data_IF_913930513199
#
_entry.id   IF_913930513199
#
_cell.length_a   1.000
_cell.length_b   1.000
_cell.length_c   1.000
_cell.angle_alpha   90.00
_cell.angle_beta   90.00
_cell.angle_gamma   90.00
#
_symmetry.space_group_name_H-M   'P 1'
#
loop_
_entity.id
_entity.type
_entity.pdbx_description
1 polymer ?
#
# COMPACT_ATOMS: atom_id res chain seq x y z
N UNK A 1 40.30 5.49 -18.88
CA UNK A 1 39.84 6.60 -19.74
C UNK A 1 38.36 6.39 -18.77
N UNK A 2 38.26 7.71 -18.32
CA UNK A 2 36.94 7.93 -17.31
C UNK A 2 35.82 7.98 -18.36
N UNK A 3 34.78 7.10 -17.60
CA UNK A 3 33.62 6.52 -18.49
C UNK A 3 32.76 7.90 -18.36
N UNK A 4 32.71 8.45 -19.28
CA UNK A 4 31.92 9.85 -19.50
C UNK A 4 30.49 9.39 -19.04
N UNK A 5 29.71 10.47 -18.11
CA UNK A 5 28.97 9.96 -17.18
C UNK A 5 27.45 10.38 -18.45
N UNK A 6 26.39 9.92 -18.20
CA UNK A 6 25.39 9.71 -18.83
C UNK A 6 24.88 10.99 -18.41
N UNK A 7 24.52 12.28 -19.81
CA UNK A 7 23.88 13.14 -19.52
C UNK A 7 22.17 12.92 -19.01
N UNK A 8 21.48 12.05 -18.96
CA UNK A 8 20.79 12.20 -18.30
C UNK A 8 20.94 11.91 -16.84
N UNK A 9 21.89 11.20 -15.73
CA UNK A 9 22.30 10.68 -15.06
C UNK A 9 22.79 12.27 -14.17
N UNK A 10 23.29 12.87 -15.27
CA UNK A 10 24.02 14.52 -14.46
C UNK A 10 22.65 15.41 -14.51
N UNK A 11 21.54 15.21 -15.28
CA UNK A 11 20.17 15.74 -15.26
C UNK A 11 19.86 15.51 -13.94
N UNK A 12 19.48 14.44 -13.67
CA UNK A 12 18.80 14.06 -12.55
C UNK A 12 19.63 14.20 -11.28
N UNK A 13 20.68 14.58 -11.25
CA UNK A 13 21.40 14.74 -9.71
C UNK A 13 21.66 15.77 -9.76
N UNK A 14 21.80 16.95 -10.70
CA UNK A 14 21.32 18.47 -10.74
C UNK A 14 19.84 18.68 -10.05
N UNK A 15 18.82 18.20 -10.90
CA UNK A 15 17.55 17.82 -10.14
C UNK A 15 17.48 17.98 -8.42
N UNK A 16 18.36 16.95 -8.13
CA UNK A 16 18.08 16.12 -6.72
C UNK A 16 19.40 17.56 -5.97
N UNK A 17 20.40 17.81 -6.28
CA UNK A 17 21.08 18.66 -5.41
C UNK A 17 20.19 19.79 -5.49
N UNK A 18 19.48 20.60 -6.64
CA UNK A 18 18.31 21.72 -6.72
C UNK A 18 17.79 21.89 -5.26
N UNK A 19 16.99 20.08 -5.03
CA UNK A 19 16.00 20.22 -3.81
C UNK A 19 16.73 20.22 -2.84
N UNK A 20 17.79 19.89 -2.48
CA UNK A 20 18.59 20.32 -1.06
C UNK A 20 18.49 21.59 -0.82
N UNK A 21 19.16 22.03 -1.59
CA UNK A 21 19.99 23.50 -1.43
C UNK A 21 18.71 24.82 -2.08
N UNK A 22 17.71 24.58 -2.83
CA UNK A 22 17.14 25.23 -3.24
C UNK A 22 15.63 25.80 -2.24
N UNK A 23 15.73 26.90 -2.73
CA UNK A 23 14.20 27.51 -1.47
C UNK A 23 12.90 27.02 -2.38
N UNK A 24 11.89 27.23 -2.02
CA UNK A 24 10.79 26.14 -3.15
C UNK A 24 10.00 27.41 -4.25
N UNK A 25 10.75 28.59 -3.73
CA UNK A 25 10.18 28.82 -5.54
C UNK A 25 11.04 28.50 -6.71
N UNK A 26 12.61 28.57 -6.03
CA UNK A 26 13.80 28.40 -7.38
C UNK A 26 13.47 26.88 -7.22
N UNK A 27 12.71 26.06 -6.56
CA UNK A 27 12.71 24.07 -6.99
C UNK A 27 11.70 24.33 -7.57
N UNK A 28 10.28 24.89 -7.78
CA UNK A 28 9.30 25.25 -8.43
C UNK A 28 9.45 25.39 -9.91
N UNK A 29 10.48 26.24 -10.36
CA UNK A 29 10.86 27.27 -11.44
C UNK A 29 11.55 26.16 -12.12
N UNK A 30 12.35 25.28 -11.54
CA UNK A 30 13.18 24.03 -11.97
C UNK A 30 12.24 22.58 -12.26
N UNK A 31 11.49 22.27 -11.53
CA UNK A 31 10.42 21.57 -11.91
C UNK A 31 10.07 22.03 -12.81
N UNK A 32 9.27 22.96 -13.22
CA UNK A 32 8.73 23.17 -14.69
C UNK A 32 9.42 23.22 -15.67
N UNK A 33 10.46 22.96 -15.87
CA UNK A 33 11.74 23.03 -16.75
C UNK A 33 11.47 21.55 -16.80
N UNK A 34 11.88 21.34 -16.14
CA UNK A 34 12.42 19.83 -15.78
C UNK A 34 10.94 18.75 -16.22
N UNK A 35 9.80 19.32 -15.91
CA UNK A 35 8.79 18.54 -16.75
C UNK A 35 8.68 18.65 -18.46
N UNK A 36 9.45 19.66 -18.82
CA UNK A 36 9.69 19.62 -20.13
C UNK A 36 10.24 18.83 -21.17
N UNK A 37 11.18 18.08 -19.99
CA UNK A 37 12.49 17.37 -20.55
C UNK A 37 11.80 15.99 -21.73
N UNK A 38 12.76 15.52 -22.61
CA UNK A 38 11.94 14.38 -23.15
C UNK A 38 12.26 13.04 -22.84
N UNK A 39 13.22 12.76 -21.78
CA UNK A 39 13.55 11.95 -21.09
C UNK A 39 12.54 11.73 -19.83
N UNK A 40 12.10 10.50 -19.83
CA UNK A 40 10.93 10.48 -18.99
C UNK A 40 11.49 10.17 -17.34
N UNK A 41 12.69 9.62 -17.08
CA UNK A 41 13.23 9.95 -16.10
C UNK A 41 12.98 11.23 -15.39
N UNK A 42 13.73 11.86 -15.91
CA UNK A 42 13.46 12.95 -15.86
C UNK A 42 12.58 13.82 -15.29
N UNK A 43 11.16 13.69 -16.18
CA UNK A 43 10.11 13.84 -15.58
C UNK A 43 9.68 13.24 -14.64
N UNK A 44 9.90 12.01 -14.69
CA UNK A 44 9.06 11.75 -13.05
C UNK A 44 9.67 11.80 -11.90
N UNK A 45 10.74 12.17 -11.83
CA UNK A 45 11.84 13.04 -10.94
C UNK A 45 10.58 14.28 -10.60
N UNK A 46 10.91 15.10 -11.16
CA UNK A 46 9.97 16.61 -11.77
C UNK A 46 9.02 16.40 -11.38
N UNK A 47 8.17 15.33 -11.31
CA UNK A 47 6.53 14.81 -10.83
C UNK A 47 6.49 14.64 -9.54
N UNK A 48 7.44 13.60 -9.34
CA UNK A 48 7.73 13.24 -7.67
C UNK A 48 7.59 14.64 -6.09
N UNK A 49 8.46 15.74 -7.55
CA UNK A 49 9.03 16.88 -6.33
C UNK A 49 7.36 17.93 -6.77
N UNK A 50 6.56 17.75 -7.83
CA UNK A 50 5.24 18.18 -7.68
C UNK A 50 4.01 17.84 -6.75
N UNK A 51 3.99 16.34 -6.43
CA UNK A 51 3.20 15.73 -5.37
C UNK A 51 4.12 16.11 -3.95
N UNK A 52 5.68 15.73 -3.32
CA UNK A 52 6.09 16.40 -2.67
C UNK A 52 5.88 17.85 -1.52
N UNK A 53 5.90 18.83 -2.78
CA UNK A 53 5.71 20.11 -2.69
C UNK A 53 4.23 20.74 -2.77
N UNK A 54 3.35 19.76 -3.04
CA UNK A 54 2.33 20.07 -3.61
C UNK A 54 2.03 21.08 -4.64
N UNK A 55 2.72 21.30 -5.63
CA UNK A 55 2.74 22.52 -6.71
C UNK A 55 1.31 22.64 -7.68
N UNK A 56 0.71 22.95 -7.18
CA UNK A 56 -0.76 23.08 -7.44
C UNK A 56 -0.53 23.76 -9.25
N UNK A 57 0.16 24.86 -9.28
CA UNK A 57 0.15 25.72 -9.51
C UNK A 57 0.90 24.85 -11.70
N UNK A 58 1.22 23.84 -11.22
CA UNK A 58 2.13 22.90 -12.71
C UNK A 58 1.27 22.18 -13.12
N UNK A 59 -0.19 21.54 -12.16
CA UNK A 59 -0.93 21.08 -12.83
C UNK A 59 -1.42 20.96 -14.97
N UNK A 60 -1.34 22.05 -15.46
CA UNK A 60 -1.36 22.27 -16.81
C UNK A 60 0.42 21.87 -17.65
N UNK A 61 1.33 22.11 -16.64
CA UNK A 61 2.37 21.37 -17.41
C UNK A 61 2.57 19.98 -16.94
N UNK A 62 2.14 19.53 -15.98
CA UNK A 62 1.89 17.70 -15.26
C UNK A 62 1.16 17.32 -16.51
N UNK A 63 -0.33 17.83 -17.05
CA UNK A 63 -1.11 17.16 -18.24
C UNK A 63 -0.18 17.36 -19.56
N UNK A 64 -0.07 18.12 -19.62
CA UNK A 64 1.48 18.29 -21.41
C UNK A 64 2.55 17.49 -21.41
N UNK A 65 2.51 17.37 -20.15
CA UNK A 65 3.90 16.51 -20.32
C UNK A 65 3.22 14.61 -20.52
N UNK A 66 2.33 14.52 -19.59
CA UNK A 66 1.55 13.34 -19.79
C UNK A 66 1.25 12.82 -21.28
N UNK A 67 0.47 14.00 -21.77
CA UNK A 67 0.01 14.00 -23.44
C UNK A 67 0.92 13.82 -24.64
N UNK A 68 2.39 14.43 -23.97
CA UNK A 68 3.70 14.21 -24.76
C UNK A 68 3.93 13.00 -24.49
N UNK A 69 4.29 11.87 -23.31
CA UNK A 69 4.37 10.36 -23.47
C UNK A 69 3.34 9.47 -23.76
N UNK A 70 2.38 9.80 -23.99
CA UNK A 70 0.96 9.11 -24.61
C UNK A 70 1.04 8.63 -25.79
N UNK A 71 2.37 9.79 -27.29
CA UNK A 71 2.78 9.43 -28.05
C UNK A 71 4.09 8.32 -28.74
N UNK A 72 4.10 7.30 -29.05
CA UNK A 72 4.99 5.78 -29.06
C UNK A 72 5.00 5.91 -27.26
N UNK A 73 4.09 5.46 -26.50
CA UNK A 73 4.29 5.36 -25.58
C UNK A 73 5.51 4.32 -24.69
N UNK A 74 5.22 2.85 -25.35
CA UNK A 74 6.82 1.82 -25.32
C UNK A 74 8.01 2.25 -25.67
N UNK A 75 7.92 3.95 -26.75
CA UNK A 75 9.31 3.90 -26.83
C UNK A 75 9.78 5.07 -25.86
N UNK A 76 9.13 6.08 -25.85
CA UNK A 76 9.70 7.26 -24.77
C UNK A 76 9.43 7.45 -22.93
N UNK A 77 8.02 6.35 -22.56
CA UNK A 77 8.09 5.90 -21.38
C UNK A 77 7.85 4.36 -21.22
N UNK A 78 9.16 3.97 -21.29
CA UNK A 78 8.88 1.89 -21.04
C UNK A 78 8.27 1.62 -19.46
N UNK A 79 7.89 0.97 -19.38
CA UNK A 79 7.13 0.96 -18.24
C UNK A 79 6.49 2.01 -17.05
N UNK A 80 5.66 2.60 -17.95
CA UNK A 80 4.78 4.11 -17.57
C UNK A 80 5.43 4.83 -16.52
N UNK A 81 6.98 5.22 -16.58
CA UNK A 81 7.39 5.82 -15.44
C UNK A 81 7.31 7.35 -15.64
N UNK A 82 7.23 7.69 -16.49
CA UNK A 82 6.80 9.08 -16.13
C UNK A 82 5.34 9.91 -16.24
N UNK A 83 4.71 8.31 -17.06
CA UNK A 83 2.82 8.70 -16.90
C UNK A 83 2.41 8.57 -15.51
N UNK A 84 3.02 7.20 -14.03
CA UNK A 84 2.68 6.72 -13.81
C UNK A 84 2.83 8.21 -12.40
N UNK A 85 4.37 8.38 -12.38
CA UNK A 85 4.87 9.44 -11.39
C UNK A 85 3.93 11.11 -11.69
N UNK A 86 3.26 11.35 -12.85
CA UNK A 86 2.70 12.44 -12.94
C UNK A 86 1.15 12.25 -12.68
N UNK A 87 0.65 11.07 -12.99
CA UNK A 87 -0.90 10.64 -12.34
C UNK A 87 -0.94 10.76 -10.65
N UNK A 88 0.35 9.98 -10.29
CA UNK A 88 0.72 10.47 -9.12
C UNK A 88 0.22 11.85 -8.22
N UNK A 89 1.41 12.51 -8.88
CA UNK A 89 1.41 14.09 -8.91
C UNK A 89 -0.27 14.74 -8.83
N UNK A 90 -0.52 14.36 -9.64
CA UNK A 90 -2.02 15.14 -10.42
C UNK A 90 -3.14 14.53 -9.53
N UNK A 91 -3.00 13.73 -8.31
CA UNK A 91 -3.89 12.76 -8.00
C UNK A 91 -3.55 13.65 -6.44
N UNK A 92 -2.24 13.67 -5.47
CA UNK A 92 -2.02 14.62 -4.77
C UNK A 92 -2.39 16.37 -4.31
N UNK A 93 -2.44 17.08 -5.86
CA UNK A 93 -2.48 18.17 -6.04
C UNK A 93 -3.53 18.11 -5.72
N UNK A 94 -4.60 17.26 -5.85
CA UNK A 94 -5.84 17.79 -5.96
C UNK A 94 -6.65 17.77 -7.25
N UNK A 95 -6.35 17.81 -8.42
CA UNK A 95 -6.29 17.92 -9.88
C UNK A 95 -7.66 17.66 -9.71
N UNK A 96 -8.63 18.70 -10.74
CA UNK A 96 -10.49 18.45 -10.75
C UNK A 96 -10.72 18.04 -11.85
N UNK A 97 -9.80 17.74 -12.48
CA UNK A 97 -9.91 17.05 -14.14
C UNK A 97 -10.51 15.54 -13.97
N UNK A 98 -11.85 15.55 -13.64
CA UNK A 98 -12.15 13.73 -13.65
C UNK A 98 -12.36 13.20 -15.10
N UNK A 99 -12.37 13.81 -15.95
CA UNK A 99 -12.25 13.31 -17.67
C UNK A 99 -10.88 12.46 -17.69
N UNK A 100 -9.62 13.27 -17.39
CA UNK A 100 -8.64 13.00 -17.76
C UNK A 100 -8.31 11.74 -16.79
N UNK A 101 -8.62 11.28 -15.00
CA UNK A 101 -8.73 10.20 -14.73
C UNK A 101 -9.61 9.29 -15.17
N UNK A 102 -10.96 9.02 -15.67
CA UNK A 102 -11.81 8.05 -16.35
C UNK A 102 -11.38 7.72 -17.52
N UNK A 103 -10.39 8.65 -18.01
CA UNK A 103 -9.34 7.66 -19.31
C UNK A 103 -8.30 7.06 -18.84
N UNK A 104 -7.88 7.55 -17.86
CA UNK A 104 -6.34 6.94 -17.31
C UNK A 104 -6.89 5.71 -16.88
N UNK A 105 -8.26 5.19 -15.98
CA UNK A 105 -8.55 3.65 -15.74
C UNK A 105 -9.08 2.90 -16.69
N UNK A 106 -8.99 3.40 -17.86
CA UNK A 106 -9.26 2.90 -19.32
C UNK A 106 -7.68 2.58 -19.40
N UNK A 107 -6.96 3.04 -18.84
CA UNK A 107 -5.30 3.11 -19.93
C UNK A 107 -4.78 1.79 -20.17
N UNK A 108 -4.18 1.51 -20.93
CA UNK A 108 -3.00 0.03 -20.78
C UNK A 108 -1.76 0.59 -21.42
N UNK A 109 -0.79 0.26 -21.52
CA UNK A 109 0.54 -0.40 -22.11
C UNK A 109 0.90 -1.66 -21.86
N UNK A 110 0.19 -1.93 -23.67
CA UNK A 110 1.55 -3.47 -23.74
C UNK A 110 2.84 -3.61 -24.07
N UNK A 111 3.80 -4.15 -23.15
CA UNK A 111 4.74 -4.12 -23.66
C UNK A 111 5.25 -5.74 -23.61
N UNK A 112 6.38 -5.79 -25.20
CA UNK A 112 6.68 -7.30 -24.71
C UNK A 112 7.24 -7.75 -24.11
N UNK A 113 7.30 -8.85 -23.81
CA UNK A 113 7.79 -10.15 -23.22
C UNK A 113 8.31 -11.31 -23.67
N UNK A 114 9.02 -12.04 -23.67
CA UNK A 114 9.11 -13.14 -24.32
C UNK A 114 7.99 -14.16 -24.72
N UNK A 115 7.91 -14.03 -26.12
CA UNK A 115 5.95 -14.53 -26.35
C UNK A 115 5.05 -14.27 -25.72
N UNK A 116 4.94 -12.92 -25.23
CA UNK A 116 3.81 -12.29 -24.58
C UNK A 116 4.26 -10.88 -24.64
N UNK A 117 2.83 -10.36 -23.72
CA UNK A 117 2.88 -8.80 -23.49
C UNK A 117 2.58 -8.44 -22.23
N UNK A 118 2.90 -7.97 -21.60
CA UNK A 118 2.92 -7.25 -19.97
C UNK A 118 1.95 -5.70 -20.44
N UNK A 119 1.34 -5.57 -19.51
CA UNK A 119 0.65 -4.44 -19.09
C UNK A 119 1.31 -3.62 -18.33
N UNK A 120 2.21 -2.64 -18.36
CA UNK A 120 2.58 -1.99 -17.61
C UNK A 120 2.09 -0.48 -16.84
N UNK A 121 0.64 -0.19 -17.63
CA UNK A 121 -0.03 0.87 -16.88
C UNK A 121 -0.90 0.53 -15.86
N UNK A 122 -0.50 -0.95 -14.88
CA UNK A 122 -1.31 -1.04 -13.70
C UNK A 122 -1.32 0.48 -12.48
N UNK A 123 -0.21 0.67 -12.18
CA UNK A 123 -0.06 1.92 -11.36
C UNK A 123 -1.01 3.56 -11.91
N UNK A 124 -0.70 3.06 -12.99
CA UNK A 124 -1.46 4.72 -13.98
C UNK A 124 -3.05 4.52 -13.31
N UNK A 125 -3.58 3.56 -13.75
CA UNK A 125 -4.56 2.86 -13.70
C UNK A 125 -4.97 3.36 -12.13
N UNK A 126 -4.62 2.81 -11.02
CA UNK A 126 -5.12 2.88 -9.81
C UNK A 126 -4.44 3.87 -8.90
N UNK A 127 -3.21 5.08 -9.66
CA UNK A 127 -3.44 6.07 -9.41
C UNK A 127 -4.43 6.98 -10.01
N UNK A 128 -5.08 7.06 -11.02
CA UNK A 128 -6.17 7.35 -11.78
C UNK A 128 -7.72 7.24 -10.65
N UNK A 129 -7.70 6.09 -10.43
CA UNK A 129 -8.43 5.65 -9.15
C UNK A 129 -8.51 6.29 -8.01
N UNK A 130 -7.85 6.40 -7.72
CA UNK A 130 -7.18 7.43 -6.18
C UNK A 130 -7.18 9.31 -6.54
N UNK A 131 -7.06 10.04 -7.71
CA UNK A 131 -7.07 11.10 -8.39
C UNK A 131 -8.99 11.07 -8.64
N UNK A 132 -9.62 10.16 -8.61
CA UNK A 132 -11.11 10.32 -9.16
C UNK A 132 -11.89 10.51 -7.81
N UNK A 133 -11.18 9.20 -6.74
CA UNK A 133 -12.02 9.52 -5.79
C UNK A 133 -11.96 10.38 -4.77
N UNK A 134 -11.08 11.18 -5.24
CA UNK A 134 -10.24 12.67 -4.19
C UNK A 134 -11.37 13.86 -4.93
N UNK A 135 -11.58 13.10 -6.29
CA UNK A 135 -12.12 14.45 -6.95
C UNK A 135 -13.55 14.75 -6.70
N UNK A 136 -14.02 14.06 -5.85
CA UNK A 136 -15.19 14.23 -5.44
C UNK A 136 -16.43 13.65 -6.67
N UNK A 137 -16.61 13.49 -7.66
CA UNK A 137 -17.26 12.88 -8.30
C UNK A 137 -18.52 12.46 -8.29
N UNK A 138 -19.79 12.49 -8.54
CA UNK A 138 -20.72 12.06 -7.87
C UNK A 138 -21.32 10.47 -8.47
N UNK A 139 -20.30 10.28 -9.52
CA UNK A 139 -20.46 8.72 -9.96
C UNK A 139 -19.10 8.35 -10.34
N UNK A 140 -18.35 9.08 -8.93
CA UNK A 140 -16.72 7.65 -8.89
C UNK A 140 -16.89 6.11 -8.70
N UNK A 141 -17.52 6.07 -8.13
CA UNK A 141 -17.65 4.59 -7.71
C UNK A 141 -18.80 3.96 -8.84
N UNK A 142 -19.47 4.39 -9.73
CA UNK A 142 -19.76 3.63 -10.90
C UNK A 142 -18.39 3.30 -12.13
N UNK A 143 -17.82 4.54 -12.31
CA UNK A 143 -16.67 4.21 -12.68
C UNK A 143 -15.32 3.00 -12.28
N UNK A 144 -15.42 3.17 -10.94
CA UNK A 144 -14.76 2.08 -9.61
C UNK A 144 -15.28 1.33 -9.84
N UNK A 145 -16.12 0.99 -9.75
CA UNK A 145 -16.74 -0.66 -9.86
C UNK A 145 -16.35 -0.81 -11.54
N UNK A 146 -16.13 -0.65 -12.36
CA UNK A 146 -15.76 -1.22 -13.24
C UNK A 146 -13.97 -1.88 -13.01
N UNK A 147 -13.57 -1.05 -12.54
CA UNK A 147 -11.85 -1.44 -12.14
C UNK A 147 -11.87 -2.61 -10.83
N UNK A 148 -12.95 -2.84 -10.46
CA UNK A 148 -12.81 -4.25 -9.89
C UNK A 148 -12.68 -5.08 -10.62
N UNK A 149 -13.33 -5.73 -11.74
CA UNK A 149 -13.31 -6.14 -12.89
C UNK A 149 -11.70 -6.27 -13.70
N UNK A 150 -10.99 -5.42 -13.29
CA UNK A 150 -9.85 -5.35 -13.79
C UNK A 150 -9.10 -6.52 -14.51
N UNK A 151 -8.35 -7.61 -15.17
CA UNK A 151 -7.87 -8.51 -15.22
C UNK A 151 -6.15 -8.45 -14.52
N UNK A 152 -5.98 -7.07 -14.09
CA UNK A 152 -4.73 -6.92 -13.28
C UNK A 152 -5.03 -6.88 -11.66
N UNK A 153 -4.80 -7.41 -11.33
CA UNK A 153 -5.05 -8.06 -9.36
C UNK A 153 -4.64 -6.80 -8.97
N UNK A 154 -3.78 -6.68 -9.15
CA UNK A 154 -3.33 -4.54 -8.58
C UNK A 154 -3.91 -3.59 -8.89
N UNK A 155 -4.68 -3.82 -10.04
CA UNK A 155 -5.88 -2.47 -10.51
C UNK A 155 -6.79 -2.67 -9.63
N UNK A 156 -7.62 -4.15 -9.31
CA UNK A 156 -8.47 -4.00 -8.70
C UNK A 156 -8.04 -3.63 -7.18
N UNK A 157 -7.04 -4.30 -6.40
CA UNK A 157 -6.49 -3.77 -5.06
C UNK A 157 -6.88 -2.55 -5.26
N UNK A 158 -6.03 -1.97 -6.23
CA UNK A 158 -6.21 0.03 -6.22
C UNK A 158 -7.36 0.19 -6.51
N UNK A 159 -8.54 -0.35 -7.05
CA UNK A 159 -9.90 0.35 -6.69
C UNK A 159 -10.53 0.15 -6.01
N UNK A 160 -10.24 -0.72 -5.27
CA UNK A 160 -10.49 -1.08 -3.51
C UNK A 160 -10.34 0.06 -2.78
N UNK A 161 -9.25 0.14 -2.75
CA UNK A 161 -8.49 1.33 -2.12
C UNK A 161 -9.07 2.64 -2.40
N UNK A 162 -9.22 2.69 -3.45
CA UNK A 162 -10.02 4.08 -4.34
C UNK A 162 -11.62 4.35 -3.66
N UNK A 163 -11.82 2.89 -3.64
CA UNK A 163 -13.21 2.91 -3.11
C UNK A 163 -13.31 3.29 -1.25
N UNK A 164 -13.05 2.47 -0.79
CA UNK A 164 -12.55 3.27 0.81
C UNK A 164 -12.45 4.34 1.46
N UNK A 165 -12.05 5.26 0.31
CA UNK A 165 -11.07 6.77 0.64
C UNK A 165 -12.83 7.56 -0.27
N UNK A 166 -13.87 6.75 -0.63
CA UNK A 166 -15.10 7.74 -0.90
C UNK A 166 -15.86 7.64 0.11
N UNK A 167 -16.57 9.06 0.17
CA UNK A 167 -17.58 8.81 0.82
C UNK A 167 -18.95 8.61 -0.05
N UNK A 168 -20.20 8.08 -0.36
CA UNK A 168 -20.89 7.68 1.30
C UNK A 168 -21.30 5.98 1.47
N UNK A 169 -22.55 5.76 2.22
CA UNK A 169 -22.82 4.25 2.19
C UNK A 169 -22.51 2.90 0.84
N UNK A 170 -22.61 3.83 -0.43
CA UNK A 170 -22.50 3.16 -1.53
C UNK A 170 -21.23 2.37 -1.40
N UNK A 171 -20.11 2.65 -1.13
CA UNK A 171 -18.86 2.67 -0.85
C UNK A 171 -18.65 1.48 -0.14
N UNK A 172 -19.58 1.41 1.38
CA UNK A 172 -19.59 0.32 1.64
C UNK A 172 -20.42 -1.33 1.35
N UNK A 173 -21.54 -0.55 0.72
CA UNK A 173 -22.47 -1.97 0.07
C UNK A 173 -21.43 -2.54 -0.80
N UNK A 174 -20.68 -1.53 -2.35
CA UNK A 174 -19.73 -2.09 -2.97
C UNK A 174 -18.77 -2.70 -2.41
N UNK A 175 -18.02 -2.51 -1.36
CA UNK A 175 -17.21 -3.35 -1.17
C UNK A 175 -17.26 -4.73 -0.30
N UNK A 176 -18.44 -4.84 0.79
CA UNK A 176 -19.32 -5.46 1.09
C UNK A 176 -19.61 -7.00 0.05
N UNK A 177 -20.10 -6.30 -1.14
CA UNK A 177 -20.42 -6.95 -2.31
C UNK A 177 -19.78 -7.91 -2.61
N UNK A 178 -18.59 -6.55 -3.18
CA UNK A 178 -17.39 -7.43 -3.85
C UNK A 178 -16.41 -8.25 -2.73
N UNK A 179 -16.62 -8.27 -1.80
CA UNK A 179 -15.72 -9.55 -0.26
C UNK A 179 -16.72 -10.57 -0.35
N UNK A 180 -17.96 -10.76 -0.60
CA UNK A 180 -19.15 -11.64 -0.61
C UNK A 180 -19.17 -12.64 -1.93
N UNK A 181 -18.52 -11.78 -3.11
CA UNK A 181 -18.56 -12.27 -3.90
C UNK A 181 -17.25 -13.25 -4.52
N UNK A 182 -16.30 -12.75 -3.84
CA UNK A 182 -14.80 -13.01 -3.45
C UNK A 182 -14.00 -12.64 -5.05
N UNK A 183 -12.86 -13.39 -5.18
CA UNK A 183 -11.46 -13.17 -5.95
C UNK A 183 -10.87 -13.92 -6.55
N UNK A 184 -9.98 -13.98 -7.49
CA UNK A 184 -9.34 -15.24 -7.51
C UNK A 184 -8.25 -14.92 -7.22
N UNK A 185 -7.63 -13.37 -6.34
CA UNK A 185 -6.75 -13.43 -5.74
C UNK A 185 -7.26 -12.82 -4.13
N UNK A 186 -6.68 -13.68 -3.24
CA UNK A 186 -7.59 -13.32 -2.00
C UNK A 186 -7.05 -11.90 -1.55
N UNK A 187 -6.10 -11.25 -1.90
CA UNK A 187 -5.32 -9.79 -1.56
C UNK A 187 -6.78 -9.18 -1.96
N UNK A 188 -7.31 -9.21 -2.32
CA UNK A 188 -8.67 -8.37 -2.98
C UNK A 188 -9.80 -8.05 -2.19
N UNK A 189 -10.11 -9.42 -1.86
CA UNK A 189 -11.23 -9.80 -0.82
C UNK A 189 -10.48 -9.27 0.46
N UNK A 190 -9.07 -9.68 0.78
CA UNK A 190 -8.70 -8.96 2.28
C UNK A 190 -8.56 -7.41 2.09
N UNK A 191 -8.22 -6.46 1.02
CA UNK A 191 -8.38 -5.39 0.97
C UNK A 191 -9.81 -4.79 1.13
N UNK A 192 -10.49 -5.29 0.41
CA UNK A 192 -12.13 -5.07 0.65
C UNK A 192 -12.79 -5.35 2.03
N UNK A 193 -11.76 -6.42 2.81
CA UNK A 193 -12.92 -5.75 4.43
C UNK A 193 -11.59 -5.44 5.01
N UNK A 194 -10.48 -5.10 4.91
CA UNK A 194 -9.99 -4.15 5.63
C UNK A 194 -10.18 -2.61 5.38
N UNK A 195 -10.60 -2.49 3.82
CA UNK A 195 -11.12 -1.14 3.77
C UNK A 195 -12.42 -0.60 4.12
N UNK A 196 -12.98 -1.39 4.49
CA UNK A 196 -14.58 -1.52 5.38
C UNK A 196 -14.38 -1.38 6.73
N UNK A 197 -13.04 -1.70 7.28
CA UNK A 197 -12.85 -1.17 8.76
C UNK A 197 -12.65 0.30 8.42
N UNK A 198 -11.95 0.92 7.56
CA UNK A 198 -11.37 2.32 7.47
C UNK A 198 -12.30 3.07 7.34
N UNK A 199 -13.89 2.44 6.53
CA UNK A 199 -14.45 3.41 6.29
C UNK A 199 -15.79 3.61 7.32
N UNK A 200 -16.15 2.02 7.78
CA UNK A 200 -17.28 2.19 8.93
C UNK A 200 -16.75 1.03 9.88
N UNK A 201 -16.13 1.89 10.77
CA UNK A 201 -15.16 0.45 11.80
C UNK A 201 -16.17 -0.55 12.65
N UNK A 202 -17.02 0.10 13.64
CA UNK A 202 -17.75 -0.44 14.30
C UNK A 202 -18.84 -0.97 13.28
N UNK A 203 -19.80 -1.01 12.67
CA UNK A 203 -20.63 -1.21 11.60
C UNK A 203 -19.79 -2.06 10.77
N UNK A 204 -18.82 -2.25 10.52
CA UNK A 204 -18.15 -3.22 9.63
C UNK A 204 -17.56 -4.69 10.42
N UNK A 205 -17.01 -4.75 11.59
CA UNK A 205 -16.44 -5.27 12.55
C UNK A 205 -17.16 -6.59 12.69
N UNK A 206 -18.29 -6.68 13.17
CA UNK A 206 -19.56 -8.31 13.46
C UNK A 206 -19.17 -9.08 11.87
N UNK A 207 -19.40 -7.97 10.79
CA UNK A 207 -19.33 -8.76 9.27
C UNK A 207 -17.85 -9.10 8.86
N UNK A 208 -17.07 -8.47 9.06
CA UNK A 208 -15.51 -8.86 8.54
C UNK A 208 -15.21 -9.97 9.82
N UNK A 209 -15.44 -10.59 10.75
CA UNK A 209 -15.09 -10.58 12.05
C UNK A 209 -15.84 -12.90 11.70
N UNK A 210 -17.46 -12.16 10.55
CA UNK A 210 -18.06 -13.30 9.98
C UNK A 210 -17.16 -13.89 8.77
N UNK A 211 -16.54 -13.65 8.55
CA UNK A 211 -15.46 -14.06 7.38
C UNK A 211 -14.47 -15.13 8.02
N UNK A 212 -14.29 -15.34 9.15
CA UNK A 212 -12.98 -16.09 9.98
C UNK A 212 -13.86 -17.49 10.12
N UNK A 213 -14.20 -18.33 9.39
CA UNK A 213 -15.51 -19.63 9.67
C UNK A 213 -13.96 -20.74 9.58
N UNK A 214 -14.66 -21.77 10.00
CA UNK A 214 -13.10 -22.73 10.74
C UNK A 214 -12.73 -23.28 9.46
N UNK A 215 -13.66 -23.16 8.12
CA UNK A 215 -13.43 -24.01 6.57
C UNK A 215 -13.17 -22.73 5.89
N UNK A 216 -12.39 -21.77 6.03
CA UNK A 216 -12.59 -20.70 5.31
C UNK A 216 -11.05 -21.36 4.92
N UNK A 217 -10.63 -20.86 3.45
CA UNK A 217 -9.50 -21.15 3.04
C UNK A 217 -7.94 -20.78 3.53
N UNK A 218 -7.16 -21.56 3.39
CA UNK A 218 -6.17 -20.94 4.63
C UNK A 218 -5.02 -19.58 3.78
N UNK A 219 -5.05 -19.39 2.47
CA UNK A 219 -4.70 -18.32 1.48
C UNK A 219 -5.44 -17.11 1.70
N UNK A 220 -6.51 -16.92 2.07
CA UNK A 220 -7.54 -16.19 2.24
C UNK A 220 -7.50 -15.76 3.73
N UNK A 221 -7.67 -17.03 4.91
CA UNK A 221 -6.86 -16.51 6.53
C UNK A 221 -5.76 -15.92 6.55
N UNK A 222 -4.74 -16.19 6.01
CA UNK A 222 -3.54 -15.21 5.71
C UNK A 222 -3.51 -13.95 5.31
N UNK A 223 -4.05 -13.88 3.80
CA UNK A 223 -4.24 -12.59 3.38
C UNK A 223 -4.80 -11.73 4.42
N UNK A 224 -6.13 -12.23 4.92
CA UNK A 224 -6.70 -10.75 5.67
C UNK A 224 -6.09 -10.83 6.91
N UNK A 225 -5.74 -11.88 7.73
CA UNK A 225 -4.80 -11.34 8.49
C UNK A 225 -4.13 -10.49 8.51
N UNK A 226 -3.08 -10.45 7.85
CA UNK A 226 -2.18 -9.14 7.41
C UNK A 226 -2.86 -8.08 6.69
N UNK A 227 -3.96 -7.95 6.40
CA UNK A 227 -4.77 -6.87 6.12
C UNK A 227 -5.15 -6.06 6.72
N UNK A 228 -5.55 -7.14 7.78
CA UNK A 228 -6.12 -6.49 9.66
C UNK A 228 -4.96 -5.42 9.80
N UNK A 229 -3.76 -6.42 9.76
CA UNK A 229 -2.65 -5.79 11.11
C UNK A 229 -2.64 -4.48 9.71
N UNK A 230 -1.72 -4.76 8.38
CA UNK A 230 -1.65 -3.15 7.92
C UNK A 230 -2.71 -2.40 7.71
N UNK A 231 -4.36 -2.42 7.94
CA UNK A 231 -5.45 -1.46 8.01
C UNK A 231 -4.86 -0.47 9.72
N UNK A 232 -4.13 -0.95 10.34
CA UNK A 232 -3.88 -0.54 11.74
C UNK A 232 -5.46 0.57 12.81
N UNK A 233 -6.50 -0.22 12.26
CA UNK A 233 -7.46 -0.09 12.78
C UNK A 233 -7.99 -0.40 13.86
N UNK A 234 -8.38 0.27 15.26
CA UNK A 234 -8.31 -0.95 16.69
C UNK A 234 -9.37 -2.05 16.76
N UNK A 235 -10.26 -1.50 15.84
CA UNK A 235 -11.22 -2.69 15.44
C UNK A 235 -10.35 -4.12 15.04
N UNK A 236 -9.57 -3.78 13.66
CA UNK A 236 -8.60 -5.16 12.95
C UNK A 236 -7.80 -5.34 14.52
N UNK A 237 -7.39 -5.32 15.06
CA UNK A 237 -6.76 -5.53 16.22
C UNK A 237 -7.58 -6.38 17.55
N UNK A 238 -8.79 -5.85 17.05
CA UNK A 238 -9.73 -6.28 18.38
C UNK A 238 -9.86 -7.95 17.76
N UNK A 239 -10.29 -7.81 16.69
CA UNK A 239 -10.68 -8.95 15.98
C UNK A 239 -9.37 -9.99 15.94
N UNK A 240 -8.36 -9.51 15.88
CA UNK A 240 -7.20 -10.42 15.41
C UNK A 240 -7.21 -11.20 17.28
N UNK A 241 -7.54 -10.11 18.76
CA UNK A 241 -7.67 -11.14 19.89
C UNK A 241 -8.31 -11.82 19.67
N UNK A 242 -9.45 -11.45 19.69
CA UNK A 242 -11.31 -11.88 19.85
C UNK A 242 -10.77 -13.82 18.98
N UNK A 243 -10.81 -13.52 18.01
CA UNK A 243 -10.27 -14.82 16.93
C UNK A 243 -9.06 -15.55 17.83
N UNK A 244 -7.86 -14.66 18.07
CA UNK A 244 -6.75 -15.76 18.98
C UNK A 244 -7.60 -16.23 20.78
N UNK A 245 -7.97 -15.27 21.04
CA UNK A 245 -8.45 -15.92 22.60
C UNK A 245 -9.47 -16.86 22.58
N UNK A 246 -10.82 -17.29 21.61
CA UNK A 246 -11.71 -18.17 21.36
C UNK A 246 -11.03 -18.99 20.79
N UNK A 247 -9.85 -19.20 20.69
CA UNK A 247 -9.25 -20.54 19.89
C UNK A 247 -8.49 -21.75 20.88
N UNK A 248 -9.84 -22.27 21.66
CA UNK A 248 -9.03 -23.36 22.43
C UNK A 248 -7.71 -24.21 22.59
N UNK A 249 -7.45 -24.34 21.22
CA UNK A 249 -6.66 -25.27 20.37
C UNK A 249 -5.88 -24.71 19.45
N UNK A 250 -4.36 -23.19 19.94
CA UNK A 250 -3.75 -22.69 19.03
C UNK A 250 -2.82 -23.73 17.85
N UNK A 251 -3.63 -23.83 16.96
CA UNK A 251 -2.92 -24.16 15.36
C UNK A 251 -1.67 -23.55 14.75
N UNK A 252 -1.17 -24.09 13.50
CA UNK A 252 -0.24 -23.61 12.94
C UNK A 252 -0.53 -22.25 12.13
N UNK A 253 -2.19 -22.62 11.56
CA UNK A 253 -2.77 -21.47 10.62
C UNK A 253 -3.57 -20.16 11.69
N UNK A 254 -3.28 -20.31 12.99
CA UNK A 254 -3.57 -19.32 13.91
C UNK A 254 -2.32 -18.55 14.59
N UNK A 255 -1.25 -18.86 13.97
CA UNK A 255 0.05 -17.95 13.97
C UNK A 255 0.04 -17.17 13.10
N UNK A 256 -0.85 -16.56 12.21
CA UNK A 256 -0.99 -15.58 11.10
C UNK A 256 -1.77 -14.41 11.66
N UNK A 257 -2.34 -14.65 12.85
CA UNK A 257 -3.29 -13.72 13.52
C UNK A 257 -1.98 -12.71 14.74
N UNK A 258 -0.85 -13.67 14.51
CA UNK A 258 -0.12 -12.54 15.37
C UNK A 258 1.26 -11.95 14.54
N UNK A 259 1.37 -12.53 13.31
CA UNK A 259 1.51 -11.59 12.45
C UNK A 259 0.74 -10.68 12.13
N UNK A 260 -0.50 -10.71 12.10
CA UNK A 260 -1.76 -9.66 11.58
C UNK A 260 -1.06 -8.50 13.01
N UNK A 261 -0.68 -8.69 13.72
CA UNK A 261 -0.47 -7.95 15.21
C UNK A 261 0.81 -7.21 14.96
N UNK A 262 1.83 -7.85 14.27
CA UNK A 262 3.40 -7.58 14.54
C UNK A 262 3.21 -6.50 13.23
N UNK A 263 2.23 -6.54 12.05
CA UNK A 263 2.26 -5.60 10.86
C UNK A 263 0.94 -4.24 11.54
N UNK A 264 0.41 -4.34 12.66
CA UNK A 264 -0.40 -3.14 12.94
C UNK A 264 0.24 -2.21 13.98
N UNK A 265 1.59 -2.74 14.39
CA UNK A 265 2.61 -1.41 14.50
C UNK A 265 2.30 -0.81 16.27
N UNK A 266 0.91 -0.80 16.46
CA UNK A 266 0.94 -0.12 17.72
C UNK A 266 1.25 -0.51 18.85
N UNK A 267 1.33 0.33 19.68
CA UNK A 267 1.79 0.17 21.10
C UNK A 267 0.28 -1.03 21.65
N UNK A 268 -0.59 -1.14 21.35
CA UNK A 268 -1.46 -1.91 22.02
C UNK A 268 -1.31 -3.28 21.31
N UNK A 269 -0.86 -3.47 20.07
CA UNK A 269 -0.53 -4.55 19.65
C UNK A 269 0.47 -5.05 20.03
N UNK A 270 1.92 -4.45 19.94
CA UNK A 270 3.23 -5.22 20.88
C UNK A 270 2.51 -5.35 22.22
N UNK A 271 2.00 -4.45 22.76
CA UNK A 271 1.85 -4.90 24.56
C UNK A 271 1.38 -6.20 24.42
N UNK A 272 0.05 -6.35 23.64
CA UNK A 272 -0.96 -7.62 23.52
C UNK A 272 0.22 -8.61 23.32
N UNK A 273 1.28 -8.89 22.31
CA UNK A 273 2.06 -9.53 21.97
C UNK A 273 2.83 -9.97 22.86
N UNK A 274 3.53 -8.87 23.71
CA UNK A 274 4.35 -9.22 25.09
C UNK A 274 3.22 -10.27 26.07
N UNK A 275 1.95 -9.74 26.26
CA UNK A 275 1.37 -10.51 26.94
C UNK A 275 1.02 -11.90 26.70
N UNK A 276 1.03 -12.46 25.50
CA UNK A 276 1.06 -13.87 24.49
C UNK A 276 2.02 -14.18 24.93
N UNK A 277 3.74 -13.75 24.73
CA UNK A 277 5.00 -13.96 25.40
C UNK A 277 4.85 -14.22 26.39
N UNK A 278 3.94 -13.95 27.63
CA UNK A 278 4.48 -13.94 28.80
C UNK A 278 3.26 -15.42 29.07
N UNK A 279 2.60 -15.94 28.92
CA UNK A 279 1.61 -16.68 28.52
C UNK A 279 1.84 -18.55 28.61
N UNK A 280 2.92 -18.15 28.08
CA UNK A 280 3.89 -19.86 28.76
C UNK A 280 4.01 -21.01 27.44
N UNK A 281 3.40 -20.22 26.59
CA UNK A 281 4.03 -21.49 25.45
C UNK A 281 5.49 -20.77 24.40
N UNK A 282 6.56 -21.72 24.74
CA UNK A 282 7.27 -21.45 24.02
C UNK A 282 7.73 -21.43 22.51
N UNK A 283 6.82 -22.30 21.79
CA UNK A 283 6.86 -22.12 20.39
C UNK A 283 6.09 -21.04 19.56
N UNK A 284 5.13 -20.63 20.40
CA UNK A 284 4.40 -19.23 20.28
C UNK A 284 4.87 -17.94 21.07
N UNK A 285 6.08 -17.88 21.81
CA UNK A 285 6.65 -16.93 21.72
C UNK A 285 8.42 -16.83 21.23
N UNK A 286 8.32 -17.98 20.43
CA UNK A 286 9.55 -18.12 19.78
C UNK A 286 9.04 -17.32 18.88
N UNK A 287 8.25 -17.83 17.85
CA UNK A 287 7.61 -17.47 16.77
C UNK A 287 7.23 -15.98 16.67
N UNK A 288 6.64 -15.06 17.85
CA UNK A 288 6.53 -13.69 18.28
C UNK A 288 8.26 -13.14 18.18
N UNK A 289 8.63 -13.69 18.75
CA UNK A 289 10.49 -12.96 18.62
C UNK A 289 10.91 -12.87 17.30
N UNK A 290 10.83 -14.03 16.58
CA UNK A 290 11.08 -13.98 15.37
C UNK A 290 10.73 -12.78 14.16
N UNK A 291 9.21 -13.02 14.71
CA UNK A 291 8.55 -11.98 13.62
C UNK A 291 8.34 -10.68 13.77
N UNK A 292 9.04 -10.25 15.58
CA UNK A 292 8.92 -8.95 15.50
C UNK A 292 10.53 -8.64 15.54
N UNK A 293 11.70 -9.39 15.59
CA UNK A 293 13.12 -9.00 14.41
C UNK A 293 13.21 -8.07 13.58
N UNK A 294 12.01 -7.94 12.95
CA UNK A 294 12.15 -6.82 11.92
C UNK A 294 12.29 -5.20 12.45
N UNK A 295 12.17 -5.18 13.31
CA UNK A 295 11.94 -3.84 14.79
C UNK A 295 13.06 -4.30 15.60
N UNK A 296 14.13 -5.00 15.67
CA UNK A 296 15.31 -5.04 16.48
C UNK A 296 16.11 -3.58 16.88
N UNK A 297 16.21 -2.65 15.90
CA UNK A 297 16.51 -1.42 16.17
C UNK A 297 15.54 -0.41 17.41
N UNK A 298 14.44 -1.48 17.86
CA UNK A 298 13.56 -0.46 18.82
C UNK A 298 13.63 -1.12 19.86
N UNK A 299 14.64 -0.65 20.86
CA UNK A 299 15.11 -0.48 22.02
C UNK A 299 14.18 -0.80 23.34
N UNK A 300 13.05 0.04 23.00
CA UNK A 300 11.85 0.03 23.71
C UNK A 300 11.27 -1.23 23.66
N UNK A 301 11.06 -1.88 22.64
CA UNK A 301 10.39 -3.19 22.66
C UNK A 301 11.46 -4.22 22.69
N UNK A 302 12.52 -4.46 22.47
CA UNK A 302 13.53 -5.30 22.74
C UNK A 302 13.76 -5.22 24.55
N UNK A 303 13.56 -4.16 25.40
CA UNK A 303 13.56 -4.11 26.67
C UNK A 303 12.14 -4.80 27.16
N UNK A 304 10.65 -5.13 26.53
CA UNK A 304 9.65 -5.28 27.15
C UNK A 304 9.54 -6.83 26.86
N UNK A 305 10.38 -7.12 25.56
CA UNK A 305 10.21 -8.80 24.70
C UNK A 305 11.12 -9.08 26.29
N UNK A 306 12.43 -8.86 26.81
CA UNK A 306 13.39 -9.49 27.55
C UNK A 306 12.73 -9.34 28.73
N UNK A 307 12.27 -8.22 28.87
CA UNK A 307 11.09 -8.69 30.96
C UNK A 307 10.37 -9.81 30.24
N UNK A 308 9.53 -10.06 29.39
CA UNK A 308 8.50 -11.24 29.85
C UNK A 308 9.03 -12.73 29.66
N UNK A 309 10.27 -12.66 28.85
CA UNK A 309 11.45 -13.76 28.60
C UNK A 309 11.89 -14.00 30.05
N UNK A 310 12.20 -13.25 30.92
CA UNK A 310 12.65 -13.22 32.63
C UNK A 310 11.73 -14.08 33.36
N UNK A 311 10.60 -13.87 32.85
CA UNK A 311 9.15 -14.94 33.37
C UNK A 311 9.06 -16.25 33.58
N UNK A 312 9.59 -16.73 32.18
CA UNK A 312 9.81 -17.98 31.45
C UNK A 312 10.70 -19.10 31.83
N UNK A 313 11.66 -18.75 32.19
CA UNK A 313 12.87 -19.35 32.71
C UNK A 313 13.74 -20.22 31.26
N UNK A 314 13.23 -19.82 30.26
CA UNK A 314 13.86 -20.54 29.34
C UNK A 314 15.37 -20.09 29.01
N UNK A 315 16.73 -20.82 28.19
CA UNK A 315 17.51 -19.97 28.36
C UNK A 315 17.98 -20.20 26.86
N UNK A 316 17.25 -21.16 26.07
CA UNK A 316 17.23 -21.34 24.83
C UNK A 316 16.70 -20.66 24.13
N UNK A 317 15.39 -19.85 24.68
CA UNK A 317 14.66 -18.88 24.21
C UNK A 317 15.18 -17.56 24.34
N UNK A 318 15.97 -17.91 25.66
CA UNK A 318 16.75 -16.31 25.63
C UNK A 318 17.73 -16.08 24.89
N UNK A 319 18.43 -17.00 24.59
CA UNK A 319 19.35 -16.79 23.82
C UNK A 319 19.13 -16.97 21.86
N UNK A 320 18.10 -17.51 21.74
CA UNK A 320 17.88 -17.08 20.51
C UNK A 320 16.97 -15.59 20.30
N UNK A 321 16.48 -14.99 21.30
CA UNK A 321 16.19 -13.60 21.12
C UNK A 321 17.25 -12.80 21.15
N UNK A 322 18.48 -12.95 21.90
CA UNK A 322 19.85 -12.31 21.41
C UNK A 322 20.36 -12.39 20.19
N UNK A 323 20.57 -13.20 19.91
CA UNK A 323 21.00 -13.79 18.15
C UNK A 323 20.56 -12.77 17.26
N UNK A 324 19.00 -12.70 17.53
CA UNK A 324 18.06 -11.88 16.00
C UNK A 324 18.00 -10.32 16.68
N UNK A 325 17.91 -10.14 18.10
CA UNK A 325 17.76 -8.38 18.39
C UNK A 325 19.04 -7.90 18.11
N UNK A 326 20.16 -8.53 19.18
CA UNK A 326 21.56 -7.74 18.96
C UNK A 326 22.67 -8.18 18.17
#
# INVERSE_FOLDING_TARGET
>A
MARKQDPVEIRLKILREERREGDPDEIRKKVREALKDKHQLVVALAAKFCEEYLFEDLEPDLIKAYNRFLANPVKKDPNCRAKEAIVRALAAINCQDVDFFIEGLKYRQLEPIWNDFTDTAVDVRVSCAMGLASASYPRALVELAQLLNDPEDQARIGAVRAIAITQPLGAEALLRFKALLGDSNPDVASEALAGLLQLAPQDSKEFVHGFFQDDMDLVLRESLALSLGESKTDEALEILQELWENEPYKREQDLVLLRGAVLHRSEKAFDWLIDVISEGDRNIALFIIEELSIYSANEQLAAKIQSALAQFDDEELTSRFVQLWQ
#
